data_IF_229213622671
#
_entry.id   IF_229213622671
#
_cell.length_a   1.000
_cell.length_b   1.000
_cell.length_c   1.000
_cell.angle_alpha   90.00
_cell.angle_beta   90.00
_cell.angle_gamma   90.00
#
_symmetry.space_group_name_H-M   'P 1'
#
loop_
_entity.id
_entity.type
_entity.pdbx_description
1 polymer ?
#
# COMPACT_ATOMS: atom_id res chain seq x y z
N UNK A 1 -45.92 -0.90 47.56
CA UNK A 1 -45.23 -0.73 45.86
C UNK A 1 -44.17 0.78 46.09
N UNK A 2 -42.94 0.15 46.11
CA UNK A 2 -41.73 1.62 45.67
C UNK A 2 -40.78 0.85 44.91
N UNK A 3 -40.87 1.01 43.69
CA UNK A 3 -39.96 0.96 42.77
C UNK A 3 -38.99 1.90 42.94
N UNK A 4 -37.74 1.38 43.27
CA UNK A 4 -36.14 2.36 42.87
C UNK A 4 -35.80 1.42 41.69
N UNK A 5 -35.84 3.03 40.71
CA UNK A 5 -35.66 2.65 39.47
C UNK A 5 -33.70 2.95 39.77
N UNK A 6 -32.96 2.10 40.06
CA UNK A 6 -31.16 2.47 40.07
C UNK A 6 -31.00 2.57 38.07
N UNK A 7 -30.93 3.46 37.55
CA UNK A 7 -30.05 3.88 36.35
C UNK A 7 -28.26 3.10 36.33
N UNK A 8 -28.48 2.10 35.78
CA UNK A 8 -26.52 1.94 35.44
C UNK A 8 -26.02 2.85 34.29
N UNK A 9 -25.66 4.21 34.03
CA UNK A 9 -25.05 4.48 32.78
C UNK A 9 -23.90 3.49 32.37
N UNK A 10 -23.68 2.90 31.66
CA UNK A 10 -22.93 2.20 30.60
C UNK A 10 -22.55 3.55 29.58
N UNK A 11 -21.41 4.24 29.89
CA UNK A 11 -20.29 4.82 29.47
C UNK A 11 -19.80 4.36 27.90
N UNK A 12 -20.29 3.97 27.28
CA UNK A 12 -19.59 2.92 26.22
C UNK A 12 -18.50 4.57 25.47
N UNK A 13 -17.54 4.28 26.08
CA UNK A 13 -16.71 5.15 25.03
C UNK A 13 -16.60 4.22 23.58
N UNK A 14 -16.84 4.74 22.62
CA UNK A 14 -16.67 4.68 21.35
C UNK A 14 -15.44 5.09 20.97
N UNK A 15 -14.61 4.55 21.14
CA UNK A 15 -13.04 5.31 20.39
C UNK A 15 -12.79 5.15 19.27
N UNK A 16 -13.37 6.70 18.99
CA UNK A 16 -13.21 6.38 17.26
C UNK A 16 -11.49 6.18 17.11
N UNK A 17 -11.69 5.09 16.41
CA UNK A 17 -9.75 4.99 15.68
C UNK A 17 -9.65 5.70 15.05
N UNK A 18 -8.40 6.39 15.46
CA UNK A 18 -8.16 7.61 14.53
C UNK A 18 -7.38 6.80 13.45
N UNK A 19 -7.21 7.65 12.22
CA UNK A 19 -7.07 6.91 10.88
C UNK A 19 -5.49 7.30 11.19
N UNK A 20 -4.63 6.56 10.66
CA UNK A 20 -3.21 6.23 10.84
C UNK A 20 -2.89 6.62 9.78
N UNK A 21 -1.97 7.65 9.97
CA UNK A 21 -1.18 8.63 9.10
C UNK A 21 0.31 7.96 8.70
N UNK A 22 0.61 7.62 7.35
CA UNK A 22 2.27 7.34 7.29
C UNK A 22 3.00 8.94 6.79
N UNK A 23 4.05 9.13 7.20
CA UNK A 23 4.56 10.47 6.87
C UNK A 23 5.79 10.46 5.46
N UNK A 24 5.21 11.29 4.84
CA UNK A 24 6.49 11.63 3.65
C UNK A 24 7.70 11.03 4.24
N UNK A 25 8.68 10.15 3.27
CA UNK A 25 9.79 9.36 3.09
C UNK A 25 9.76 8.57 3.98
N UNK A 26 8.54 7.84 4.51
CA UNK A 26 8.86 6.78 5.49
C UNK A 26 9.15 5.71 4.72
N UNK A 27 10.13 4.43 5.42
CA UNK A 27 10.54 3.26 5.20
C UNK A 27 9.81 2.53 5.47
N UNK A 28 8.74 1.53 4.93
CA UNK A 28 7.95 0.71 4.87
C UNK A 28 8.62 -0.84 4.15
N UNK A 29 7.28 -1.81 4.84
CA UNK A 29 7.48 -3.10 4.20
C UNK A 29 5.71 -3.05 4.21
N UNK A 30 5.41 -3.59 3.32
CA UNK A 30 3.65 -4.51 3.40
C UNK A 30 3.60 -5.42 3.50
N UNK A 31 3.27 -5.71 4.52
CA UNK A 31 2.96 -7.29 5.18
C UNK A 31 1.35 -7.69 4.67
N UNK A 32 1.39 -9.31 3.98
CA UNK A 32 0.10 -9.70 3.95
C UNK A 32 -1.11 -9.04 4.90
N UNK A 33 -2.17 -9.10 4.80
CA UNK A 33 -3.31 -8.70 5.60
C UNK A 33 -3.23 -10.02 7.08
N UNK A 34 -3.60 -11.07 6.04
CA UNK A 34 -3.33 -12.40 6.96
C UNK A 34 -2.22 -13.53 7.30
N UNK A 35 -1.25 -13.14 7.03
CA UNK A 35 0.45 -13.50 7.32
C UNK A 35 1.25 -12.37 7.51
N UNK A 36 1.80 -12.11 8.49
CA UNK A 36 2.29 -10.76 9.46
C UNK A 36 3.98 -11.26 8.44
N UNK A 37 4.45 -12.42 8.39
CA UNK A 37 5.35 -12.94 8.19
C UNK A 37 6.34 -12.93 6.30
N UNK A 38 4.79 -12.75 5.65
CA UNK A 38 4.89 -12.49 4.20
C UNK A 38 4.92 -10.85 3.64
N UNK A 39 5.77 -10.30 3.35
CA UNK A 39 5.59 -9.16 2.74
C UNK A 39 5.82 -9.14 1.01
N UNK A 40 5.27 -7.99 0.04
CA UNK A 40 5.66 -7.82 -0.99
C UNK A 40 7.25 -7.33 -1.17
N UNK A 41 7.81 -8.38 -2.44
CA UNK A 41 9.37 -8.08 -2.35
C UNK A 41 9.27 -8.13 -4.12
N UNK A 42 10.40 -7.26 -4.22
CA UNK A 42 11.14 -7.77 -5.93
C UNK A 42 11.79 -8.84 -5.80
N UNK A 43 11.90 -9.67 -6.78
CA UNK A 43 12.72 -10.81 -6.77
C UNK A 43 14.33 -10.52 -6.80
N UNK A 44 14.87 -9.15 -7.52
CA UNK A 44 15.99 -8.36 -7.74
C UNK A 44 15.85 -6.45 -7.86
N UNK A 45 16.81 -6.11 -7.20
CA UNK A 45 17.21 -5.06 -7.74
C UNK A 45 17.87 -4.06 -9.17
N UNK A 46 16.55 -4.49 -9.79
CA UNK A 46 16.96 -4.38 -11.01
C UNK A 46 15.89 -3.81 -12.34
N UNK A 47 15.80 -3.24 -13.19
CA UNK A 47 14.36 -2.64 -13.74
C UNK A 47 13.92 -4.38 -14.93
N UNK A 48 12.49 -4.15 -14.72
CA UNK A 48 11.62 -5.10 -15.08
C UNK A 48 11.71 -6.47 -14.05
N UNK A 49 11.90 -6.22 -12.84
CA UNK A 49 11.81 -7.17 -11.39
C UNK A 49 10.29 -6.97 -11.62
N UNK A 50 9.74 -8.88 -11.13
CA UNK A 50 8.54 -8.64 -10.92
C UNK A 50 8.72 -8.84 -9.29
N UNK A 51 7.61 -7.98 -8.67
CA UNK A 51 7.14 -8.02 -7.55
C UNK A 51 6.11 -9.27 -7.35
N UNK A 52 6.45 -10.14 -6.04
CA UNK A 52 6.07 -10.92 -5.35
C UNK A 52 5.47 -10.85 -4.10
N UNK A 53 4.96 -12.01 -3.24
CA UNK A 53 5.14 -12.32 -1.85
C UNK A 53 5.99 -12.96 -1.37
N UNK A 54 6.57 -12.97 -0.23
CA UNK A 54 8.08 -13.25 0.18
C UNK A 54 8.43 -13.11 1.86
N UNK A 55 8.97 -13.66 2.13
CA UNK A 55 9.19 -14.16 3.68
C UNK A 55 9.80 -12.61 3.80
N UNK A 56 9.56 -11.75 4.82
CA UNK A 56 9.49 -9.99 5.25
C UNK A 56 11.27 -10.15 5.67
N UNK A 57 11.46 -11.25 5.50
CA UNK A 57 13.18 -10.98 6.18
C UNK A 57 14.09 -11.27 4.50
N UNK A 58 13.30 -11.43 3.48
CA UNK A 58 14.17 -11.30 2.01
C UNK A 58 14.67 -9.65 1.57
N UNK A 59 15.39 -10.17 1.04
CA UNK A 59 16.23 -8.93 0.11
C UNK A 59 14.73 -7.78 -0.58
N UNK A 60 15.23 -6.84 -0.42
CA UNK A 60 14.11 -6.13 -1.72
C UNK A 60 12.98 -6.14 -0.94
N UNK A 61 12.43 -6.06 0.45
CA UNK A 61 11.33 -6.20 0.73
C UNK A 61 10.88 -4.58 1.50
N UNK A 62 11.94 -3.92 1.70
CA UNK A 62 11.65 -2.93 1.80
C UNK A 62 11.70 -1.36 0.83
N UNK A 63 10.52 -0.18 1.28
CA UNK A 63 10.21 0.26 0.67
C UNK A 63 10.34 1.71 0.99
N UNK A 64 10.58 2.91 -0.11
CA UNK A 64 10.24 4.09 0.62
C UNK A 64 9.21 4.82 -0.11
N UNK A 65 8.53 5.33 0.61
CA UNK A 65 7.13 6.68 0.22
C UNK A 65 7.53 7.67 0.68
N UNK A 66 7.46 8.75 -1.03
CA UNK A 66 7.95 9.83 -0.82
C UNK A 66 7.07 10.75 -0.15
N UNK A 67 5.83 10.57 -0.85
CA UNK A 67 4.78 11.40 -0.31
C UNK A 67 4.13 11.03 1.11
N UNK A 68 4.27 9.73 1.16
CA UNK A 68 3.77 9.03 2.54
C UNK A 68 1.79 8.65 1.86
N UNK A 69 1.31 8.41 2.99
CA UNK A 69 -0.34 8.41 3.02
C UNK A 69 -1.13 8.85 4.13
N UNK A 70 -2.38 8.61 3.80
CA UNK A 70 -3.65 7.93 2.81
C UNK A 70 -3.79 9.26 1.68
N UNK A 71 -3.77 10.50 2.27
CA UNK A 71 -3.82 11.75 1.99
C UNK A 71 -3.65 12.41 0.41
N UNK A 72 -2.46 11.34 0.11
CA UNK A 72 -1.53 11.71 -1.37
C UNK A 72 -1.80 10.66 -1.96
N UNK A 73 -1.03 10.69 -3.43
CA UNK A 73 -0.61 9.53 -4.17
C UNK A 73 0.49 9.70 -3.36
N UNK A 74 1.63 8.81 -3.93
CA UNK A 74 2.89 8.40 -3.80
C UNK A 74 3.56 7.24 -4.56
N UNK A 75 4.64 7.48 -5.13
CA UNK A 75 5.75 6.45 -5.65
C UNK A 75 5.97 4.67 -4.56
N UNK A 76 5.99 3.68 -4.56
CA UNK A 76 6.55 3.00 -4.01
C UNK A 76 7.83 2.59 -4.57
N UNK A 77 8.91 3.31 -4.09
CA UNK A 77 10.44 3.13 -4.71
C UNK A 77 11.42 2.01 -3.06
N UNK A 78 11.55 1.31 -4.59
CA UNK A 78 12.86 0.14 -4.10
C UNK A 78 13.95 0.88 -3.11
N UNK A 79 13.65 0.49 -1.71
CA UNK A 79 14.97 1.15 -0.64
C UNK A 79 16.52 1.38 -0.93
N UNK A 80 16.86 -0.08 -1.72
CA UNK A 80 17.61 -0.64 -2.13
C UNK A 80 18.33 0.01 -3.52
N UNK A 81 17.34 0.64 -4.21
CA UNK A 81 17.65 1.18 -5.75
C UNK A 81 18.08 2.86 -5.16
N UNK A 82 18.29 3.60 -3.88
CA UNK A 82 18.19 5.18 -3.78
C UNK A 82 19.51 5.30 -4.07
N UNK A 83 20.55 4.40 -4.30
CA UNK A 83 22.19 4.71 -4.32
C UNK A 83 22.58 4.62 -5.98
N UNK A 84 21.44 4.48 -6.78
CA UNK A 84 21.65 4.18 -8.60
C UNK A 84 20.53 4.92 -9.09
N UNK A 85 20.06 4.16 -10.27
CA UNK A 85 18.71 4.29 -11.10
C UNK A 85 17.60 3.77 -10.07
N UNK A 86 16.70 5.08 -9.34
CA UNK A 86 15.82 5.05 -8.85
C UNK A 86 14.32 3.75 -9.13
N UNK A 87 14.15 2.86 -8.61
CA UNK A 87 13.46 1.71 -8.84
C UNK A 87 12.08 1.81 -8.47
N UNK A 88 10.98 2.27 -9.04
CA UNK A 88 9.31 2.14 -8.31
C UNK A 88 9.09 1.45 -9.16
N UNK A 89 7.82 0.48 -8.18
CA UNK A 89 6.37 -0.36 -8.62
C UNK A 89 5.93 0.44 -9.53
N UNK A 90 5.64 -0.12 -10.82
CA UNK A 90 5.06 -0.11 -12.14
C UNK A 90 3.97 -0.42 -12.68
N UNK A 91 2.86 0.15 -12.80
CA UNK A 91 1.51 -1.21 -13.85
C UNK A 91 1.32 -0.81 -15.06
N UNK A 92 2.29 0.00 -15.76
CA UNK A 92 2.53 0.11 -17.00
C UNK A 92 2.02 -0.92 -17.89
N UNK A 93 2.54 -2.17 -17.73
CA UNK A 93 2.40 -3.65 -18.26
C UNK A 93 1.41 -4.41 -17.21
N UNK A 94 0.79 -3.82 -16.25
CA UNK A 94 -0.15 -4.90 -15.63
C UNK A 94 -1.69 -4.28 -16.08
N UNK A 95 -2.22 -3.45 -17.20
CA UNK A 95 -3.19 -3.36 -17.61
C UNK A 95 -4.40 -4.37 -17.27
N UNK A 96 -3.84 -5.54 -18.02
CA UNK A 96 -4.88 -6.46 -18.28
C UNK A 96 -5.45 -7.46 -17.11
N UNK A 97 -4.60 -6.86 -15.49
CA UNK A 97 -5.26 -7.42 -14.44
C UNK A 97 -4.58 -9.05 -13.96
N UNK A 98 -4.12 -9.60 -15.39
CA UNK A 98 -3.73 -10.97 -15.26
C UNK A 98 -1.83 -10.63 -15.58
N UNK A 99 -1.58 -9.63 -15.77
CA UNK A 99 0.38 -9.63 -15.08
C UNK A 99 0.65 -8.61 -14.37
N UNK A 100 1.75 -9.28 -13.76
CA UNK A 100 1.99 -8.88 -12.83
C UNK A 100 2.53 -7.53 -12.56
N UNK A 101 2.65 -6.94 -11.81
CA UNK A 101 3.25 -5.14 -11.59
C UNK A 101 4.87 -5.99 -10.84
N UNK A 102 5.91 -4.94 -12.34
CA UNK A 102 6.74 -4.66 -11.44
C UNK A 102 7.76 -3.92 -11.30
N UNK A 103 9.19 -3.63 -11.07
CA UNK A 103 10.25 -2.30 -10.80
C UNK A 103 10.56 -2.05 -12.02
N UNK A 104 10.73 -0.66 -12.51
CA UNK A 104 10.33 0.39 -13.15
C UNK A 104 11.71 1.75 -12.82
N UNK A 105 12.36 1.75 -13.76
CA UNK A 105 13.10 3.51 -13.56
C UNK A 105 11.51 4.42 -12.91
N UNK A 106 12.10 4.83 -11.81
CA UNK A 106 10.72 5.89 -11.54
C UNK A 106 10.53 7.57 -12.66
N UNK A 107 9.68 7.42 -13.18
CA UNK A 107 9.54 8.53 -14.13
C UNK A 107 8.93 10.07 -14.03
N UNK A 108 8.27 9.60 -12.55
CA UNK A 108 7.25 10.36 -12.53
C UNK A 108 5.59 10.26 -12.96
N UNK A 109 5.67 9.37 -13.59
CA UNK A 109 4.29 9.02 -14.42
C UNK A 109 3.09 8.52 -13.61
N UNK A 110 1.53 8.34 -14.45
CA UNK A 110 1.01 7.86 -13.44
C UNK A 110 0.43 6.19 -12.96
N UNK A 111 1.47 5.60 -13.72
CA UNK A 111 1.46 3.69 -13.49
C UNK A 111 2.08 3.90 -12.41
N UNK A 112 3.31 4.59 -11.88
CA UNK A 112 3.77 4.27 -11.06
C UNK A 112 3.75 5.18 -9.19
N UNK A 113 2.45 5.53 -9.25
CA UNK A 113 1.90 6.25 -8.20
C UNK A 113 0.65 5.16 -7.93
N UNK A 114 0.25 5.40 -6.52
CA UNK A 114 -0.46 4.54 -5.66
C UNK A 114 -0.65 5.18 -4.42
N UNK A 115 -2.18 5.12 -4.21
CA UNK A 115 -2.41 5.25 -3.18
C UNK A 115 -2.48 4.02 -2.06
N UNK A 116 -1.63 4.53 -0.34
CA UNK A 116 -1.81 3.85 0.05
C UNK A 116 -2.98 3.95 1.35
N UNK A 117 -3.53 3.05 1.40
CA UNK A 117 -4.70 3.06 2.38
C UNK A 117 -4.41 2.79 3.55
N UNK A 118 -4.90 3.27 4.78
CA UNK A 118 -4.65 3.05 5.88
C UNK A 118 -6.14 2.77 6.72
N UNK A 119 -5.78 1.91 7.70
CA UNK A 119 -6.90 1.05 8.63
C UNK A 119 -6.11 0.86 10.12
N UNK A 120 -7.19 0.65 10.84
CA UNK A 120 -6.87 0.21 12.23
C UNK A 120 -6.76 -1.57 12.41
N UNK A 121 -6.26 -2.12 11.03
CA UNK A 121 -5.37 -3.52 11.33
C UNK A 121 -4.74 -3.43 9.64
N UNK A 122 -5.37 -3.30 8.85
CA UNK A 122 -4.85 -3.14 7.26
C UNK A 122 -5.30 -2.17 6.66
N UNK A 123 -4.54 -1.94 5.07
CA UNK A 123 -5.02 -1.11 4.59
C UNK A 123 -4.46 -1.81 2.56
N UNK A 124 -5.37 -1.11 1.91
CA UNK A 124 -5.09 -1.59 0.83
C UNK A 124 -4.36 -0.21 -0.17
N UNK A 125 -3.74 -1.46 -1.01
CA UNK A 125 -2.35 -0.26 -2.46
C UNK A 125 -3.07 -0.62 -3.22
N UNK A 126 -3.72 0.71 -4.02
CA UNK A 126 -4.66 0.63 -5.20
C UNK A 126 -3.69 1.28 -5.99
N UNK A 127 -4.04 1.11 -7.53
CA UNK A 127 -3.35 2.25 -8.04
C UNK A 127 -3.91 3.35 -8.21
N UNK A 128 -3.29 4.78 -8.73
CA UNK A 128 -3.71 6.10 -8.50
C UNK A 128 -3.89 5.93 -10.25
N UNK A 129 -3.75 4.96 -11.25
CA UNK A 129 -4.45 5.10 -12.82
C UNK A 129 -6.11 5.49 -12.91
N UNK A 130 -6.59 6.34 -13.68
CA UNK A 130 -7.65 6.65 -13.25
C UNK A 130 -8.63 5.48 -14.08
N UNK A 131 -9.50 5.04 -13.42
CA UNK A 131 -10.28 3.37 -14.06
C UNK A 131 -11.36 4.19 -14.69
N UNK A 132 -11.83 4.93 -15.21
CA UNK A 132 -12.70 5.79 -16.38
C UNK A 132 -11.58 5.65 -17.77
N UNK A 133 -10.38 4.82 -18.09
CA UNK A 133 -9.68 4.70 -19.27
C UNK A 133 -10.05 3.15 -19.56
N UNK A 134 -10.35 1.88 -18.34
CA UNK A 134 -10.66 0.79 -18.85
C UNK A 134 -12.16 1.20 -19.10
N UNK A 135 -13.57 1.35 -19.30
CA UNK A 135 -14.59 0.97 -19.65
C UNK A 135 -14.53 -0.93 -20.58
N UNK A 136 -14.19 -1.65 -19.36
CA UNK A 136 -14.78 -3.33 -19.47
C UNK A 136 -15.80 -2.88 -20.12
N UNK A 137 -16.35 -2.63 -21.62
CA UNK A 137 -17.34 -2.97 -22.50
C UNK A 137 -17.47 -4.61 -22.33
N UNK A 138 -18.48 -4.53 -21.63
CA UNK A 138 -19.27 -5.47 -21.45
C UNK A 138 -19.81 -6.16 -22.82
N UNK A 139 -19.01 -6.90 -23.21
CA UNK A 139 -19.93 -7.87 -24.54
C UNK A 139 -20.54 -8.97 -24.41
#
# INVERSE_FOLDING_TARGET
>A
MKLTSSLVSLAVLAGSGLAQTIPAMSSVRFRLAENTEVCLGAVANIQQAEILLTSCDSPNTIFQLPAGGPDHTTQVVLAESLSGPILCINARTALAGNTPVVLDICEDDQWEHWRIGTGTEAGEIVSAVPTNVYNCETR
#
